data_IF_364679946128
#
_entry.id   IF_364679946128
#
_cell.length_a   1.000
_cell.length_b   1.000
_cell.length_c   1.000
_cell.angle_alpha   90.00
_cell.angle_beta   90.00
_cell.angle_gamma   90.00
#
_symmetry.space_group_name_H-M   'P 1'
#
loop_
_entity.id
_entity.type
_entity.pdbx_description
1 polymer ?
#
# COMPACT_ATOMS: atom_id res chain seq x y z
N UNK A 1 -2.48 -5.75 -21.06
CA UNK A 1 -3.48 -5.72 -19.74
C UNK A 1 -4.39 -4.43 -19.83
N UNK A 2 -5.37 -4.61 -20.64
CA UNK A 2 -6.48 -3.18 -20.36
C UNK A 2 -6.90 -3.31 -18.78
N UNK A 3 -6.51 -1.45 -18.45
CA UNK A 3 -6.84 -1.53 -16.61
C UNK A 3 -7.86 -0.92 -16.92
N UNK A 4 -8.92 -1.70 -17.46
CA UNK A 4 -10.59 -1.84 -16.90
C UNK A 4 -10.97 -2.65 -15.79
N UNK A 5 -10.97 -1.79 -14.50
CA UNK A 5 -10.83 -1.88 -13.30
C UNK A 5 -10.31 -0.79 -12.39
N UNK A 6 -10.55 0.39 -12.41
CA UNK A 6 -9.70 0.88 -11.38
C UNK A 6 -11.30 1.41 -10.92
N UNK A 7 -11.57 1.58 -9.90
CA UNK A 7 -12.47 1.83 -8.92
C UNK A 7 -12.26 3.63 -8.41
N UNK A 8 -13.04 4.17 -8.73
CA UNK A 8 -12.98 6.07 -8.53
C UNK A 8 -14.09 6.08 -7.13
N UNK A 9 -13.14 6.47 -6.19
CA UNK A 9 -14.05 6.76 -4.80
C UNK A 9 -13.55 8.38 -4.49
N UNK A 10 -15.22 9.41 -4.57
CA UNK A 10 -14.68 10.79 -4.98
C UNK A 10 -14.02 11.18 -3.73
N UNK A 11 -14.57 10.81 -2.38
CA UNK A 11 -14.22 11.25 -0.59
C UNK A 11 -14.15 9.84 0.53
N UNK A 12 -12.74 10.27 0.83
CA UNK A 12 -12.43 9.16 1.66
C UNK A 12 -12.48 10.40 3.27
N UNK A 13 -12.92 10.13 4.14
CA UNK A 13 -12.31 10.68 5.22
C UNK A 13 -11.72 9.54 6.44
N UNK A 14 -10.59 9.24 6.62
CA UNK A 14 -10.39 8.52 7.59
C UNK A 14 -10.31 9.42 9.42
N UNK A 15 -10.53 8.86 10.44
CA UNK A 15 -10.74 9.18 11.27
C UNK A 15 -10.11 7.97 11.83
N UNK A 16 -9.48 8.02 13.33
CA UNK A 16 -9.00 7.39 13.75
C UNK A 16 -9.75 6.08 14.16
N UNK A 17 -10.87 6.08 14.65
CA UNK A 17 -11.41 4.59 14.69
C UNK A 17 -12.70 4.00 13.72
N UNK A 18 -12.21 4.99 12.41
CA UNK A 18 -13.09 4.27 10.98
C UNK A 18 -12.91 5.51 9.89
N UNK A 19 -13.42 4.83 8.63
CA UNK A 19 -13.68 5.43 7.45
C UNK A 19 -14.57 6.00 7.23
N UNK A 20 -15.35 7.00 6.70
CA UNK A 20 -16.26 7.02 5.74
C UNK A 20 -15.73 7.81 4.75
N UNK A 21 -16.75 6.20 3.74
CA UNK A 21 -16.61 6.25 2.42
C UNK A 21 -17.81 6.61 1.55
N UNK A 22 -18.28 7.59 0.62
CA UNK A 22 -19.49 8.27 0.18
C UNK A 22 -20.82 8.07 1.29
N UNK A 23 -19.96 8.77 2.11
CA UNK A 23 -21.19 8.96 3.59
C UNK A 23 -21.21 7.77 4.30
N UNK A 24 -20.50 6.60 4.08
CA UNK A 24 -21.04 5.56 5.07
C UNK A 24 -19.76 5.31 6.24
N UNK A 25 -19.74 4.86 7.05
CA UNK A 25 -18.79 4.40 8.32
C UNK A 25 -18.35 3.18 8.01
N UNK A 26 -17.24 2.95 8.15
CA UNK A 26 -16.62 1.51 8.12
C UNK A 26 -15.45 1.79 8.84
N UNK A 27 -15.70 -0.05 9.40
CA UNK A 27 -14.12 -0.72 10.81
C UNK A 27 -13.45 -0.25 9.98
N UNK A 28 -11.81 -0.14 10.49
CA UNK A 28 -10.40 0.33 10.28
C UNK A 28 -9.62 -0.64 10.71
N UNK A 29 -8.57 -1.66 10.18
CA UNK A 29 -7.89 -2.50 10.41
C UNK A 29 -6.25 -1.10 10.17
N UNK A 30 -5.65 -0.82 11.13
CA UNK A 30 -4.41 0.02 10.70
C UNK A 30 -3.22 -0.86 10.75
N UNK A 31 -2.31 -0.69 9.80
CA UNK A 31 -1.21 -1.08 9.60
C UNK A 31 -0.22 0.60 9.22
N UNK A 32 0.89 0.73 9.32
CA UNK A 32 1.89 1.68 9.53
C UNK A 32 1.90 2.21 8.34
N UNK A 33 1.50 1.72 7.13
CA UNK A 33 1.69 2.64 5.71
C UNK A 33 0.47 2.73 5.07
N UNK A 34 -0.63 1.47 5.53
CA UNK A 34 -1.78 1.59 5.26
C UNK A 34 -3.09 1.06 6.15
N UNK A 35 -4.11 1.64 5.47
CA UNK A 35 -5.55 1.15 6.23
C UNK A 35 -5.82 0.22 5.42
N UNK A 36 -6.66 -1.01 6.17
CA UNK A 36 -7.38 -1.76 5.81
C UNK A 36 -8.77 -1.62 6.06
N UNK A 37 -9.89 -1.76 5.21
CA UNK A 37 -11.36 -1.62 5.48
C UNK A 37 -11.92 -2.90 4.96
N UNK A 38 -12.12 -3.67 6.50
CA UNK A 38 -12.27 -5.23 5.90
C UNK A 38 -13.48 -5.59 5.16
N UNK A 39 -14.67 -4.65 5.46
CA UNK A 39 -16.32 -4.72 4.65
C UNK A 39 -16.05 -4.43 3.64
N UNK A 40 -15.62 -3.27 2.44
CA UNK A 40 -15.33 -3.40 1.39
C UNK A 40 -13.88 -3.95 0.74
N UNK A 41 -13.11 -4.55 1.36
CA UNK A 41 -11.84 -5.27 1.35
C UNK A 41 -10.94 -4.78 0.92
N UNK A 42 -10.93 -3.22 1.56
CA UNK A 42 -10.03 -2.52 0.29
C UNK A 42 -8.82 -1.97 1.56
N UNK A 43 -7.13 -1.97 1.12
CA UNK A 43 -6.14 -1.98 1.61
C UNK A 43 -5.77 -0.50 0.92
N UNK A 44 -6.08 1.04 1.87
CA UNK A 44 -5.60 1.69 1.38
C UNK A 44 -4.54 2.56 1.46
N UNK A 45 -3.46 2.66 1.07
CA UNK A 45 -2.07 3.61 1.03
C UNK A 45 -2.38 5.22 2.22
N UNK A 46 -1.69 4.77 3.20
CA UNK A 46 -1.40 6.22 3.87
C UNK A 46 -1.11 7.30 3.14
N UNK A 47 -1.32 8.47 2.71
CA UNK A 47 -0.70 9.32 1.85
C UNK A 47 -1.04 11.08 2.55
N UNK A 48 0.27 12.11 1.99
CA UNK A 48 0.18 13.58 2.76
C UNK A 48 0.45 14.25 0.94
N UNK A 49 -0.72 15.09 0.65
CA UNK A 49 -0.33 16.05 -0.36
C UNK A 49 -0.01 14.63 -1.57
N UNK A 50 -0.58 13.29 -2.02
CA UNK A 50 -0.16 12.63 -2.78
C UNK A 50 0.80 11.48 -2.76
N UNK A 51 1.34 11.78 -1.69
CA UNK A 51 2.90 11.16 -1.47
C UNK A 51 2.75 10.17 -0.60
N UNK A 52 3.42 8.87 -0.18
CA UNK A 52 3.22 8.01 0.50
C UNK A 52 3.77 8.87 1.89
N UNK A 53 2.68 7.94 3.35
CA UNK A 53 3.07 8.13 4.15
C UNK A 53 3.42 7.50 5.49
N UNK A 54 3.71 7.61 6.45
CA UNK A 54 4.01 6.63 7.75
C UNK A 54 3.06 6.70 8.92
N UNK A 55 2.37 6.05 9.53
CA UNK A 55 2.01 6.37 10.87
C UNK A 55 2.34 5.90 12.22
N UNK A 56 3.61 4.79 11.92
CA UNK A 56 3.90 4.10 12.61
C UNK A 56 4.71 5.29 13.87
N UNK A 57 4.58 4.87 15.23
CA UNK A 57 4.45 5.61 16.50
C UNK A 57 6.37 6.31 16.76
N UNK A 58 7.32 5.60 15.85
CA UNK A 58 8.97 5.98 15.88
C UNK A 58 9.04 6.40 14.39
N UNK A 59 8.02 6.42 13.82
CA UNK A 59 8.39 6.80 12.25
C UNK A 59 8.56 8.87 13.05
N UNK A 60 9.77 9.22 11.65
CA UNK A 60 10.04 10.39 12.17
C UNK A 60 8.57 11.51 11.71
N UNK A 61 8.97 12.67 12.23
CA UNK A 61 7.73 13.82 11.44
C UNK A 61 8.28 14.01 9.98
N UNK A 62 7.05 14.20 8.86
CA UNK A 62 7.55 14.34 7.92
C UNK A 62 8.14 15.47 7.50
N UNK A 63 7.76 16.59 8.19
CA UNK A 63 8.27 17.83 7.79
C UNK A 63 9.93 17.89 8.29
N UNK A 64 10.57 17.47 8.96
CA UNK A 64 11.90 17.20 9.84
C UNK A 64 12.33 16.81 8.77
N UNK A 65 11.95 15.43 8.36
CA UNK A 65 13.11 14.97 7.21
C UNK A 65 12.79 15.53 5.96
N UNK A 66 11.49 15.81 5.32
CA UNK A 66 11.29 16.71 4.08
C UNK A 66 12.23 18.26 4.00
N UNK A 67 12.42 18.75 5.58
CA UNK A 67 13.06 19.72 5.60
C UNK A 67 14.78 19.61 6.20
N UNK A 68 15.13 18.55 5.45
CA UNK A 68 16.79 17.92 6.27
C UNK A 68 17.10 18.29 7.76
N UNK A 69 16.18 18.37 8.45
CA UNK A 69 16.27 18.42 9.65
C UNK A 69 17.04 16.93 10.39
N UNK A 70 16.28 16.25 9.93
CA UNK A 70 16.36 14.75 10.29
C UNK A 70 18.08 14.19 10.26
N UNK A 71 18.02 14.04 12.00
CA UNK A 71 19.40 13.22 12.02
C UNK A 71 19.96 11.96 11.84
N UNK A 72 18.63 10.68 11.93
CA UNK A 72 18.67 9.40 12.15
C UNK A 72 19.53 9.55 10.68
N UNK A 73 20.17 8.03 11.14
CA UNK A 73 21.08 7.17 10.12
C UNK A 73 19.84 6.46 8.76
N UNK A 74 18.54 6.56 8.94
CA UNK A 74 17.54 6.35 8.04
C UNK A 74 17.12 7.42 7.54
N UNK A 75 17.34 8.72 7.64
CA UNK A 75 17.15 9.93 7.25
C UNK A 75 16.80 9.98 5.80
N UNK A 76 17.55 9.48 4.93
CA UNK A 76 17.48 9.44 3.43
C UNK A 76 16.37 8.32 2.79
N UNK A 77 16.88 7.14 3.86
CA UNK A 77 15.21 6.09 3.61
C UNK A 77 14.08 6.69 3.72
N UNK A 78 13.48 7.60 4.57
CA UNK A 78 12.53 8.07 4.99
C UNK A 78 12.28 9.39 4.47
N UNK A 79 13.17 10.05 3.64
CA UNK A 79 13.15 11.05 2.65
C UNK A 79 12.56 10.50 1.46
N UNK A 80 13.19 9.63 1.01
CA UNK A 80 12.59 8.79 -0.43
C UNK A 80 11.37 8.39 -0.06
N UNK A 81 11.15 7.44 0.98
CA UNK A 81 9.90 7.22 1.25
C UNK A 81 8.18 8.26 1.54
N UNK A 82 9.10 8.98 1.90
CA UNK A 82 7.98 10.36 2.04
C UNK A 82 7.70 10.90 0.41
N UNK A 83 8.79 11.19 0.06
CA UNK A 83 8.97 11.49 -1.53
C UNK A 83 8.18 10.85 -2.78
N UNK A 84 8.40 9.58 -2.28
CA UNK A 84 7.31 8.69 -3.29
C UNK A 84 6.00 9.32 -3.14
N UNK A 85 5.51 8.86 -4.78
CA UNK A 85 3.99 9.23 -4.87
C UNK A 85 3.78 8.16 -4.63
N UNK A 86 2.06 8.46 -4.22
CA UNK A 86 1.40 7.38 -3.41
C UNK A 86 1.00 6.25 -4.80
N UNK A 87 0.92 6.40 -5.93
CA UNK A 87 0.08 6.15 -7.29
C UNK A 87 1.37 4.76 -7.36
N UNK A 88 2.37 5.54 -7.71
CA UNK A 88 3.83 4.82 -7.92
C UNK A 88 3.75 3.32 -6.90
N UNK A 89 3.59 3.75 -5.24
CA UNK A 89 3.47 2.43 -4.46
C UNK A 89 2.19 1.36 -4.53
N UNK A 90 1.54 2.03 -5.15
CA UNK A 90 -0.28 0.93 -5.12
C UNK A 90 0.21 0.32 -6.45
N UNK A 91 0.86 0.69 -7.22
CA UNK A 91 1.47 0.36 -8.60
C UNK A 91 2.36 -0.68 -8.42
N UNK A 92 3.69 -0.82 -7.85
CA UNK A 92 4.20 -1.72 -7.17
C UNK A 92 3.47 -3.02 -6.17
N UNK A 93 2.45 -2.46 -5.15
CA UNK A 93 2.21 -3.10 -4.89
C UNK A 93 1.06 -4.48 -5.37
N UNK A 94 0.43 -4.00 -6.30
CA UNK A 94 -0.67 -4.77 -7.61
C UNK A 94 0.37 -5.64 -8.21
N UNK A 95 1.36 -4.81 -8.81
CA UNK A 95 2.04 -5.99 -9.06
C UNK A 95 3.01 -7.11 -8.36
N UNK A 96 3.54 -6.62 -7.46
CA UNK A 96 3.38 -8.29 -6.31
C UNK A 96 2.47 -8.61 -6.19
N UNK A 97 1.16 -8.16 -5.80
CA UNK A 97 0.50 -8.58 -5.17
C UNK A 97 -0.67 -9.73 -6.15
N UNK A 98 -0.39 -9.84 -7.80
CA UNK A 98 -0.21 -10.15 -8.70
C UNK A 98 0.31 -11.78 -8.91
N UNK A 99 1.48 -11.35 -8.72
CA UNK A 99 2.95 -12.25 -8.52
C UNK A 99 2.53 -13.07 -7.26
N UNK A 100 2.27 -12.90 -6.17
CA UNK A 100 2.22 -13.82 -5.45
C UNK A 100 1.01 -14.25 -5.25
N UNK A 101 -0.23 -14.13 -5.66
CA UNK A 101 -1.63 -14.92 -6.01
C UNK A 101 -1.20 -15.90 -7.23
N UNK A 102 -0.44 -15.14 -8.29
CA UNK A 102 -0.35 -16.39 -9.27
C UNK A 102 0.62 -17.89 -8.68
N UNK A 103 1.52 -17.50 -7.70
CA UNK A 103 2.08 -18.27 -6.90
C UNK A 103 1.49 -19.00 -5.73
N UNK A 104 0.30 -18.53 -5.66
CA UNK A 104 -0.57 -19.08 -4.16
C UNK A 104 0.14 -18.54 -3.15
N UNK A 105 0.75 -17.48 -3.02
CA UNK A 105 1.63 -16.89 -2.15
C UNK A 105 0.78 -15.72 -1.16
N UNK A 106 0.05 -15.42 -1.71
CA UNK A 106 -0.93 -13.60 -1.61
C UNK A 106 -1.98 -13.56 -1.81
N UNK A 107 -3.03 -12.91 -1.25
CA UNK A 107 -4.54 -12.65 -1.61
C UNK A 107 -4.35 -12.66 -2.97
N UNK A 108 -5.33 -13.17 -3.43
CA UNK A 108 -5.76 -12.58 -4.87
C UNK A 108 -6.38 -11.20 -4.69
N UNK A 109 -5.70 -10.17 -5.81
CA UNK A 109 -6.09 -8.88 -6.03
C UNK A 109 -7.25 -8.67 -6.69
N UNK A 110 -8.47 -8.22 -6.67
CA UNK A 110 -9.40 -8.02 -7.37
C UNK A 110 -9.69 -6.47 -8.27
N UNK A 111 -9.06 -5.97 -7.78
CA UNK A 111 -9.22 -4.92 -8.59
C UNK A 111 -7.99 -3.50 -7.89
N UNK A 112 -8.14 -2.36 -8.46
CA UNK A 112 -7.12 -1.11 -7.91
C UNK A 112 -8.35 -0.20 -7.56
N UNK A 113 -8.16 0.72 -6.87
CA UNK A 113 -9.14 2.23 -6.20
C UNK A 113 -8.32 3.46 -5.95
N UNK A 114 -8.68 4.54 -6.79
CA UNK A 114 -7.72 5.46 -6.71
C UNK A 114 -8.91 6.65 -5.82
N UNK A 115 -8.69 7.03 -5.30
CA UNK A 115 -9.37 8.13 -4.36
C UNK A 115 -9.49 9.58 -5.04
N UNK A 116 -10.07 10.50 -4.62
CA UNK A 116 -10.08 12.18 -5.30
C UNK A 116 -9.71 12.90 -4.51
N UNK A 117 -10.73 12.72 -2.98
CA UNK A 117 -10.47 13.41 -1.80
C UNK A 117 -10.45 12.89 -0.67
N UNK A 118 -9.23 12.55 -0.61
CA UNK A 118 -8.47 11.84 0.61
C UNK A 118 -8.37 13.09 1.55
N UNK A 119 -8.62 12.54 3.22
CA UNK A 119 -8.18 13.35 4.15
C UNK A 119 -8.29 12.37 5.64
N UNK A 120 -7.06 12.60 5.74
CA UNK A 120 -6.21 11.96 7.00
C UNK A 120 -6.84 12.44 8.62
N UNK A 121 -6.44 11.91 9.51
CA UNK A 121 -6.28 12.54 11.08
C UNK A 121 -4.97 13.11 11.54
N UNK A 122 -3.87 12.23 10.86
CA UNK A 122 -2.71 13.23 10.52
C UNK A 122 -2.38 14.01 9.78
N UNK A 123 -3.00 13.88 8.73
CA UNK A 123 -3.15 15.24 8.10
C UNK A 123 -4.10 16.45 8.29
N UNK A 124 -3.80 17.83 8.18
CA UNK A 124 -4.74 18.93 8.10
C UNK A 124 -5.08 18.41 6.54
N UNK A 125 -3.91 18.46 5.68
CA UNK A 125 -4.34 18.50 3.76
C UNK A 125 -4.98 17.85 3.42
N UNK A 126 -6.02 18.17 2.25
CA UNK A 126 -6.95 17.06 1.39
C UNK A 126 -5.64 16.72 0.21
N UNK A 127 -5.73 15.94 -0.39
CA UNK A 127 -4.98 14.88 -1.49
C UNK A 127 -5.49 13.89 -2.08
N UNK A 128 -4.60 13.62 -2.86
CA UNK A 128 -4.99 12.02 -3.42
C UNK A 128 -4.74 10.79 -2.66
N UNK A 129 -5.35 9.63 -2.93
CA UNK A 129 -4.33 8.03 -2.17
C UNK A 129 -5.19 6.91 -3.18
N UNK A 130 -4.54 6.27 -3.21
CA UNK A 130 -5.05 5.07 -4.10
C UNK A 130 -4.72 3.83 -2.98
N UNK A 131 -5.38 2.56 -3.49
CA UNK A 131 -5.46 1.28 -2.94
C UNK A 131 -5.71 0.22 -3.53
N UNK A 132 -5.66 -0.86 -3.45
CA UNK A 132 -5.70 -2.20 -3.66
C UNK A 132 -7.57 -2.84 -3.05
N UNK A 133 -8.05 -3.83 -3.66
CA UNK A 133 -9.01 -4.76 -3.81
C UNK A 133 -8.31 -5.80 -2.91
N UNK A 134 -8.20 -6.96 -2.09
CA UNK A 134 -7.52 -7.68 -1.82
C UNK A 134 -8.30 -8.58 -1.29
N UNK A 135 -8.31 -10.07 -1.36
CA UNK A 135 -8.95 -11.11 -1.14
C UNK A 135 -8.47 -11.14 0.37
N UNK A 136 -9.99 -11.87 1.56
CA UNK A 136 -9.63 -11.38 2.38
C UNK A 136 -9.15 -13.07 3.21
N UNK A 137 -7.89 -12.73 3.43
CA UNK A 137 -6.96 -14.00 3.83
C UNK A 137 -7.74 -14.68 5.27
N UNK A 138 -8.34 -14.03 6.22
CA UNK A 138 -9.09 -15.24 7.30
C UNK A 138 -10.03 -16.05 6.60
N UNK A 139 -10.38 -16.25 5.78
CA UNK A 139 -11.45 -16.96 5.01
C UNK A 139 -10.06 -18.07 3.88
N UNK A 140 -8.81 -17.91 4.19
CA UNK A 140 -7.94 -19.24 3.53
C UNK A 140 -7.59 -20.09 3.80
N UNK A 141 -7.46 -20.99 3.38
CA UNK A 141 -7.02 -22.54 4.12
C UNK A 141 -6.18 -22.06 4.51
N UNK A 142 -5.34 -22.45 5.93
CA UNK A 142 -4.42 -22.20 6.56
C UNK A 142 -3.01 -23.28 5.92
N UNK A 143 -2.28 -22.83 5.54
CA UNK A 143 -0.49 -23.16 4.37
C UNK A 143 0.97 -23.06 5.87
N UNK A 144 1.75 -23.72 5.59
CA UNK A 144 3.13 -23.44 5.38
C UNK A 144 3.08 -22.17 5.27
N UNK A 145 4.17 -21.55 6.25
CA UNK A 145 4.43 -19.90 6.13
C UNK A 145 5.34 -19.48 4.40
N UNK A 146 5.23 -18.97 3.48
CA UNK A 146 5.82 -18.59 2.75
C UNK A 146 7.44 -18.13 3.05
N UNK A 147 8.05 -18.75 1.92
CA UNK A 147 9.86 -18.67 2.39
C UNK A 147 10.40 -17.41 1.70
N UNK A 148 11.58 -17.47 1.97
CA UNK A 148 11.99 -15.87 1.09
C UNK A 148 12.66 -16.47 -0.21
N UNK A 149 13.20 -17.96 -0.67
CA UNK A 149 13.30 -18.57 -2.06
C UNK A 149 11.67 -18.71 -2.94
N UNK A 150 10.59 -18.96 -2.12
CA UNK A 150 9.16 -18.43 -2.83
C UNK A 150 8.88 -17.32 -3.08
N UNK A 151 9.35 -16.40 -2.70
CA UNK A 151 9.10 -14.86 -3.06
C UNK A 151 10.05 -14.37 -3.81
N UNK A 152 11.29 -14.84 -3.89
CA UNK A 152 12.12 -14.73 -4.97
C UNK A 152 11.72 -15.52 -6.71
N UNK A 153 11.43 -16.30 -6.34
CA UNK A 153 10.94 -17.38 -7.31
C UNK A 153 9.15 -16.71 -8.41
N UNK A 154 8.71 -15.84 -6.75
CA UNK A 154 7.22 -14.96 -7.67
C UNK A 154 8.15 -13.57 -8.51
N UNK A 155 9.02 -13.33 -8.24
CA UNK A 155 9.89 -12.25 -8.56
C UNK A 155 9.38 -11.22 -7.95
N UNK A 156 9.80 -11.27 -6.28
CA UNK A 156 9.68 -10.39 -5.25
C UNK A 156 11.21 -10.37 -4.71
N UNK A 157 11.54 -9.10 -4.74
CA UNK A 157 12.83 -8.77 -4.14
C UNK A 157 12.17 -8.14 -2.31
N UNK A 158 12.67 -9.04 -1.66
CA UNK A 158 11.98 -8.90 0.21
C UNK A 158 12.44 -7.73 0.52
N UNK A 159 11.73 -6.91 1.63
CA UNK A 159 12.74 -5.80 1.96
C UNK A 159 13.55 -6.53 2.93
N UNK A 160 14.47 -5.02 3.20
CA UNK A 160 15.46 -5.51 4.25
C UNK A 160 15.22 -6.61 5.31
N UNK A 161 14.25 -5.92 5.94
CA UNK A 161 13.88 -6.33 7.19
C UNK A 161 13.08 -7.56 7.31
N UNK A 162 12.77 -8.26 5.98
CA UNK A 162 11.77 -9.05 6.17
C UNK A 162 10.27 -9.30 6.42
N UNK A 163 10.08 -8.08 6.10
CA UNK A 163 8.81 -8.27 7.09
C UNK A 163 7.54 -8.72 6.34
N UNK A 164 7.49 -8.23 4.86
CA UNK A 164 6.86 -9.74 4.33
C UNK A 164 6.73 -11.07 4.80
N UNK A 165 7.55 -11.45 4.98
CA UNK A 165 8.05 -12.85 5.69
C UNK A 165 7.38 -13.30 7.35
N UNK A 166 7.64 -12.33 7.76
CA UNK A 166 7.29 -12.23 9.51
C UNK A 166 5.93 -12.00 9.66
N UNK A 167 5.17 -11.43 8.63
CA UNK A 167 3.67 -11.18 9.03
C UNK A 167 2.62 -11.29 8.29
N UNK A 168 2.97 -12.64 8.24
CA UNK A 168 2.01 -13.30 7.32
C UNK A 168 0.51 -13.60 7.70
N UNK A 169 -0.67 -14.04 7.16
CA UNK A 169 -1.94 -14.57 7.75
C UNK A 169 -2.51 -15.82 6.86
N UNK A 170 -2.51 -16.71 7.82
CA UNK A 170 -2.55 -18.32 7.58
C UNK A 170 -1.64 -18.97 6.94
N UNK A 171 -0.81 -17.97 6.89
CA UNK A 171 1.04 -18.30 6.15
C UNK A 171 1.07 -17.56 4.18
N UNK A 172 0.24 -16.71 4.37
CA UNK A 172 0.26 -16.18 2.92
C UNK A 172 0.57 -14.62 3.00
N UNK A 173 1.80 -14.26 2.67
CA UNK A 173 1.90 -12.58 2.38
C UNK A 173 0.76 -11.68 2.53
N UNK A 174 0.62 -10.69 3.44
CA UNK A 174 -0.33 -9.92 3.57
C UNK A 174 -0.12 -8.60 3.83
N UNK A 175 1.35 -8.46 4.29
CA UNK A 175 1.67 -6.83 3.98
C UNK A 175 3.23 -6.83 3.60
N UNK A 176 3.68 -5.42 2.47
CA UNK A 176 4.83 -5.58 1.48
C UNK A 176 5.20 -4.20 1.86
N UNK A 177 4.37 -3.10 2.51
CA UNK A 177 4.94 -2.22 2.83
C UNK A 177 5.88 -2.04 4.03
N UNK A 178 7.06 -1.68 4.07
CA UNK A 178 8.06 -1.24 4.52
C UNK A 178 8.66 0.20 4.15
N UNK A 179 9.58 0.45 5.27
CA UNK A 179 10.75 1.80 4.75
C UNK A 179 10.78 1.28 3.98
N UNK A 180 11.94 -0.14 3.37
CA UNK A 180 12.70 -0.70 2.36
C UNK A 180 11.65 -1.95 2.34
N UNK A 181 10.65 -1.53 1.63
CA UNK A 181 9.40 -2.46 1.36
C UNK A 181 10.22 -3.46 0.06
N UNK A 182 9.22 -4.44 -0.10
CA UNK A 182 9.52 -5.23 -0.72
C UNK A 182 9.10 -4.28 -2.53
N UNK A 183 10.05 -4.75 -3.63
CA UNK A 183 10.03 -4.54 -4.81
C UNK A 183 9.99 -5.83 -5.93
N UNK A 184 8.56 -5.75 -6.74
CA UNK A 184 8.65 -6.48 -7.93
C UNK A 184 10.12 -6.59 -9.12
N UNK A 185 10.91 -7.89 -9.07
CA UNK A 185 11.85 -7.83 -9.82
C UNK A 185 11.19 -7.62 -11.21
N UNK A 186 12.31 -6.34 -11.65
CA UNK A 186 12.36 -6.68 -13.50
C UNK A 186 10.87 -6.10 -13.41
N UNK A 187 10.31 -5.25 -12.73
CA UNK A 187 8.72 -4.78 -12.72
C UNK A 187 8.53 -3.56 -13.27
N UNK A 188 9.67 -2.34 -13.23
CA UNK A 188 9.71 -1.05 -13.99
C UNK A 188 8.35 -0.81 -14.81
N UNK A 189 8.46 -1.26 -16.31
CA UNK A 189 7.23 -0.99 -17.08
C UNK A 189 5.97 -1.45 -16.18
N UNK A 190 5.91 -2.58 -15.49
CA UNK A 190 4.48 -2.99 -15.64
C UNK A 190 3.94 -2.12 -14.11
N UNK A 191 4.60 -1.84 -13.26
CA UNK A 191 4.72 -1.02 -12.26
C UNK A 191 4.11 0.95 -12.87
N UNK A 192 4.99 1.35 -13.94
CA UNK A 192 4.76 2.48 -14.79
C UNK A 192 3.76 2.67 -15.46
N UNK A 193 2.89 1.32 -16.26
CA UNK A 193 1.23 0.91 -16.87
C UNK A 193 0.76 1.14 -15.69
N UNK A 194 0.46 0.30 -14.86
CA UNK A 194 -0.64 0.53 -13.65
C UNK A 194 -0.27 2.19 -12.93
N UNK A 195 0.56 2.84 -12.43
CA UNK A 195 0.86 3.93 -11.98
C UNK A 195 0.20 5.22 -13.12
N UNK A 196 0.11 4.94 -14.40
CA UNK A 196 -0.19 5.88 -15.64
C UNK A 196 -1.72 5.84 -15.48
N UNK A 197 -1.94 4.28 -15.27
CA UNK A 197 -3.45 4.14 -14.99
C UNK A 197 -3.95 4.58 -14.05
N UNK A 198 -3.32 5.03 -12.85
CA UNK A 198 -3.96 5.01 -11.66
C UNK A 198 -4.27 6.98 -11.95
N UNK A 199 -3.65 7.29 -12.80
CA UNK A 199 -2.55 8.68 -12.59
C UNK A 199 -3.94 9.33 -13.95
N UNK A 200 -4.47 8.66 -15.05
CA UNK A 200 -5.39 8.66 -16.10
C UNK A 200 -7.05 8.62 -15.48
N UNK A 201 -6.98 7.60 -14.44
CA UNK A 201 -8.32 7.25 -13.71
C UNK A 201 -8.26 8.62 -12.99
N UNK A 202 -7.82 9.41 -11.89
CA UNK A 202 -7.79 10.66 -11.15
C UNK A 202 -7.36 12.01 -12.45
N UNK A 203 -7.56 11.81 -13.42
CA UNK A 203 -7.55 13.23 -14.75
C UNK A 203 -5.96 13.71 -14.34
N UNK A 204 -5.05 12.99 -14.38
CA UNK A 204 -3.43 13.59 -14.04
C UNK A 204 -2.85 12.72 -15.19
#
# INVERSE_FOLDING_TARGET
MDHEGIELIDKVRLWPSHAMIAGRPHRVKWGAWAVYLPGPQIKLMHAVAGRQHCIYYKAPRREEVLGGFDRRRDAEDWARAFSTPVLRRVAENWVMFQRLHAAGLGPEPMGLVAVRDYRSFFSRGRGITAGLRLADLTKYPEKAPATEAELREAGIVPDRSRASLREQIRGYVSDLNNLHGAMPEDGEAEVAAVEAALARALGR
#
